data_IF_973271143725
#
_entry.id   IF_973271143725
#
_cell.length_a   1.000
_cell.length_b   1.000
_cell.length_c   1.000
_cell.angle_alpha   90.00
_cell.angle_beta   90.00
_cell.angle_gamma   90.00
#
_symmetry.space_group_name_H-M   'P 1'
#
loop_
_entity.id
_entity.type
_entity.pdbx_description
1 polymer ?
#
# COMPACT_ATOMS: atom_id res chain seq x y z
N UNK A 1 10.30 5.61 -22.90
CA UNK A 1 10.62 5.06 -21.60
C UNK A 1 10.81 5.54 -20.78
N UNK A 2 11.40 6.62 -19.94
CA UNK A 2 11.43 7.53 -18.90
C UNK A 2 9.86 8.23 -18.87
N UNK A 3 9.10 8.21 -19.88
CA UNK A 3 7.63 8.75 -19.78
C UNK A 3 6.77 7.97 -19.06
N UNK A 4 6.86 6.88 -18.89
CA UNK A 4 6.01 5.85 -18.80
C UNK A 4 6.28 5.72 -17.27
N UNK A 5 7.00 5.99 -16.51
CA UNK A 5 7.34 6.01 -14.99
C UNK A 5 7.01 7.66 -14.50
N UNK A 6 6.66 8.18 -15.01
CA UNK A 6 6.53 9.37 -14.77
C UNK A 6 4.72 9.41 -14.04
N UNK A 7 4.87 8.82 -12.83
CA UNK A 7 3.89 8.60 -11.65
C UNK A 7 3.68 10.48 -11.38
N UNK A 8 2.73 11.01 -12.33
CA UNK A 8 1.78 11.96 -11.42
C UNK A 8 1.58 12.08 -10.38
N UNK A 9 2.48 12.52 -9.23
CA UNK A 9 2.17 12.78 -8.02
C UNK A 9 0.84 13.22 -7.36
N UNK A 10 -0.54 13.02 -7.35
CA UNK A 10 -1.70 13.36 -7.07
C UNK A 10 -1.54 14.01 -5.71
N UNK A 11 -1.39 15.19 -5.72
CA UNK A 11 -1.77 15.69 -4.45
C UNK A 11 -2.99 16.24 -4.27
N UNK A 12 -3.11 14.32 -3.24
CA UNK A 12 -4.63 14.24 -3.14
C UNK A 12 -4.23 14.16 -1.14
N UNK A 13 -4.97 14.98 -0.51
CA UNK A 13 -4.81 14.74 1.17
C UNK A 13 -4.81 13.02 1.23
N UNK A 14 -4.48 12.30 2.11
CA UNK A 14 -3.98 11.25 2.51
C UNK A 14 -5.89 11.21 3.14
N UNK A 15 -6.41 9.75 2.98
CA UNK A 15 -7.68 9.90 3.95
C UNK A 15 -8.13 8.57 3.87
N UNK A 16 -8.74 7.67 5.19
CA UNK A 16 -9.24 6.54 4.92
C UNK A 16 -10.11 6.33 3.41
N UNK A 17 -9.93 4.95 2.94
CA UNK A 17 -10.33 4.77 1.36
C UNK A 17 -9.72 5.06 0.30
N UNK A 18 -8.61 5.79 0.74
CA UNK A 18 -7.49 5.91 -0.37
C UNK A 18 -6.78 4.45 -0.95
N UNK A 19 -6.07 4.33 -1.83
CA UNK A 19 -5.30 2.92 -2.09
C UNK A 19 -3.91 3.60 -2.73
N UNK A 20 -2.85 2.98 -2.13
CA UNK A 20 -1.43 3.19 -2.32
C UNK A 20 -0.91 2.18 -3.17
N UNK A 21 -0.42 2.90 -4.26
CA UNK A 21 0.11 2.49 -5.37
C UNK A 21 1.41 2.00 -5.00
N UNK A 22 2.53 1.07 -4.51
CA UNK A 22 3.58 0.89 -4.65
C UNK A 22 4.30 1.51 -5.85
N UNK A 23 5.48 1.86 -5.82
CA UNK A 23 6.32 2.58 -7.10
C UNK A 23 7.26 1.56 -8.17
N UNK A 24 7.75 1.12 -9.28
CA UNK A 24 8.23 0.58 -9.94
C UNK A 24 9.72 0.43 -9.13
N UNK A 25 10.02 -0.93 -9.17
CA UNK A 25 11.55 -0.93 -8.22
C UNK A 25 11.61 -0.53 -6.95
N UNK A 26 10.43 -0.74 -6.33
CA UNK A 26 10.48 -0.17 -4.92
C UNK A 26 11.64 -1.29 -4.14
N UNK A 27 12.65 -0.62 -3.60
CA UNK A 27 13.55 -1.58 -2.40
C UNK A 27 13.18 -2.22 -1.63
N UNK A 28 11.73 -1.99 -1.17
CA UNK A 28 11.76 -2.50 0.36
C UNK A 28 10.65 -4.04 -0.24
N UNK A 29 11.10 -4.95 -0.35
CA UNK A 29 10.34 -6.19 -0.60
C UNK A 29 9.08 -6.48 0.21
N UNK A 30 8.94 -6.02 1.77
CA UNK A 30 7.37 -6.34 1.70
C UNK A 30 6.63 -5.21 1.23
N UNK A 31 6.87 -4.22 0.86
CA UNK A 31 6.03 -3.92 0.14
C UNK A 31 6.37 -3.14 -1.86
N UNK A 32 7.26 -4.22 -2.37
CA UNK A 32 7.09 -4.10 -3.67
C UNK A 32 5.60 -4.75 -3.89
N UNK A 33 5.46 -4.37 -5.42
CA UNK A 33 4.23 -4.39 -6.45
C UNK A 33 3.08 -4.38 -5.10
N UNK A 34 2.61 -3.55 -4.10
CA UNK A 34 1.68 -3.77 -3.27
C UNK A 34 0.89 -2.90 -3.52
N UNK A 35 -0.77 -3.09 -3.54
CA UNK A 35 -1.91 -2.03 -3.13
C UNK A 35 -2.20 -2.37 -1.97
N UNK A 36 -2.15 -0.75 -1.03
CA UNK A 36 -2.45 -1.06 0.25
C UNK A 36 -4.02 0.14 0.21
N UNK A 37 -5.14 -0.42 1.09
CA UNK A 37 -5.89 0.14 1.22
C UNK A 37 -5.90 1.18 2.55
N UNK A 38 -5.75 2.50 2.66
CA UNK A 38 -5.60 3.19 3.90
C UNK A 38 -7.00 3.02 4.49
N UNK A 39 -6.82 2.33 5.21
CA UNK A 39 -8.69 2.34 6.63
C UNK A 39 -8.24 3.19 7.93
N UNK A 40 -7.45 3.80 8.02
CA UNK A 40 -7.14 4.66 8.96
C UNK A 40 -6.09 5.99 8.82
N UNK A 41 -6.03 7.38 8.95
CA UNK A 41 -5.18 8.01 8.84
C UNK A 41 -5.40 9.34 9.81
N UNK A 42 -4.75 9.64 10.57
CA UNK A 42 -4.43 10.55 11.76
C UNK A 42 -3.22 11.24 12.05
N UNK A 43 -3.22 11.86 12.64
CA UNK A 43 -1.75 12.30 13.48
C UNK A 43 -0.66 11.95 13.72
N UNK A 44 -0.93 10.69 14.99
CA UNK A 44 -0.50 9.25 15.38
C UNK A 44 0.06 8.26 14.07
N UNK A 45 -0.51 8.25 13.25
CA UNK A 45 -0.35 7.33 12.31
C UNK A 45 -0.92 6.59 11.35
N UNK A 46 -1.04 5.61 10.38
CA UNK A 46 -1.78 5.19 9.50
C UNK A 46 -1.92 3.78 9.82
N UNK A 47 -3.26 3.34 9.34
CA UNK A 47 -2.94 1.87 9.16
C UNK A 47 -4.22 1.43 8.09
N UNK A 48 -3.62 -0.08 7.22
CA UNK A 48 -3.88 -0.17 6.01
C UNK A 48 -4.28 -1.62 6.13
N UNK A 49 -4.50 -2.21 4.64
CA UNK A 49 -4.15 -3.53 4.53
C UNK A 49 -3.70 -3.55 2.88
N UNK A 50 -3.01 -4.38 2.62
CA UNK A 50 -2.24 -5.08 1.60
C UNK A 50 -3.53 -5.62 0.61
N UNK A 51 -3.91 -5.39 -0.58
CA UNK A 51 -4.78 -6.41 -1.33
C UNK A 51 -4.49 -7.41 -2.14
N UNK A 52 -3.08 -7.52 -2.60
CA UNK A 52 -2.66 -8.32 -3.87
C UNK A 52 -1.66 -9.37 -3.22
N UNK A 53 -1.57 -9.20 -1.84
CA UNK A 53 -0.47 -10.06 -1.48
C UNK A 53 -1.44 -11.05 -1.01
N UNK A 54 -1.61 -12.56 -1.32
CA UNK A 54 -2.49 -13.40 -0.76
C UNK A 54 -1.96 -14.30 0.35
N UNK A 55 -2.30 -14.38 1.71
CA UNK A 55 -1.90 -14.91 2.58
C UNK A 55 -1.91 -16.45 2.45
N UNK A 56 -0.77 -17.15 2.02
CA UNK A 56 -1.19 -18.93 2.07
C UNK A 56 -1.57 -19.78 3.17
N UNK A 57 -1.19 -19.05 4.48
CA UNK A 57 -1.33 -19.97 5.51
C UNK A 57 -1.53 -18.85 6.82
N UNK A 58 -2.77 -18.30 7.15
CA UNK A 58 -3.52 -17.85 8.33
C UNK A 58 -2.77 -18.67 9.50
N UNK A 59 -1.79 -17.88 10.10
CA UNK A 59 -1.29 -18.53 11.12
C UNK A 59 -2.96 -18.17 12.28
N UNK A 60 -3.92 -18.80 12.00
CA UNK A 60 -4.79 -19.14 13.30
C UNK A 60 -4.18 -19.53 14.32
N UNK A 61 -3.12 -19.14 15.08
CA UNK A 61 -3.11 -19.89 16.26
C UNK A 61 -3.54 -19.06 17.71
N UNK A 62 -4.79 -18.62 17.60
CA UNK A 62 -5.21 -17.77 18.67
C UNK A 62 -6.44 -17.77 18.41
N UNK A 63 -7.30 -18.95 18.84
CA UNK A 63 -8.37 -19.75 19.79
C UNK A 63 -8.06 -21.12 20.52
#
# INVERSE_FOLDING_TARGET
MEDLLRIKHTAHTLKAGNVLISVPFMGDSYFDRTLVLLIDHNPEGSFGLILNKKINQIPLKFV
#
